data_IF_367407371640
#
_entry.id   IF_367407371640
#
_cell.length_a   1.000
_cell.length_b   1.000
_cell.length_c   1.000
_cell.angle_alpha   90.00
_cell.angle_beta   90.00
_cell.angle_gamma   90.00
#
_symmetry.space_group_name_H-M   'P 1'
#
loop_
_entity.id
_entity.type
_entity.pdbx_description
1 polymer ?
2 non-polymer ?
3 non-polymer ?
4 water ?
#
# COMPACT_ATOMS: atom_id res chain seq x y z
N UNK A 1 6.95 -9.12 -20.30
CA UNK A 1 7.33 -8.97 -18.90
C UNK A 1 6.13 -9.31 -18.03
N UNK A 2 6.38 -9.88 -16.86
CA UNK A 2 5.27 -10.25 -15.99
C UNK A 2 4.59 -8.99 -15.46
N UNK A 3 3.27 -9.04 -15.37
CA UNK A 3 2.48 -7.99 -14.75
C UNK A 3 2.11 -8.40 -13.33
N UNK A 4 2.20 -7.45 -12.41
CA UNK A 4 1.80 -7.65 -11.02
C UNK A 4 0.63 -6.73 -10.72
N UNK A 5 -0.52 -7.33 -10.42
CA UNK A 5 -1.74 -6.58 -10.13
C UNK A 5 -1.71 -6.17 -8.67
N UNK A 6 -1.43 -4.89 -8.42
CA UNK A 6 -1.35 -4.34 -7.07
C UNK A 6 -2.61 -3.54 -6.77
N UNK A 7 -3.11 -3.67 -5.54
CA UNK A 7 -4.31 -2.98 -5.09
C UNK A 7 -3.96 -2.18 -3.84
N UNK A 8 -4.32 -0.90 -3.84
CA UNK A 8 -4.06 0.00 -2.71
C UNK A 8 -5.38 0.23 -2.00
N UNK A 9 -5.45 -0.11 -0.70
CA UNK A 9 -6.66 0.01 0.09
C UNK A 9 -6.37 0.69 1.42
N UNK A 10 -7.43 1.17 2.04
CA UNK A 10 -7.36 1.83 3.33
C UNK A 10 -8.44 2.90 3.43
N UNK A 11 -8.64 3.37 4.66
CA UNK A 11 -9.70 4.32 4.98
C UNK A 11 -9.55 5.62 4.18
N UNK A 12 -10.61 6.42 4.22
CA UNK A 12 -10.63 7.65 3.44
C UNK A 12 -9.53 8.61 3.87
N UNK A 13 -8.96 9.30 2.88
CA UNK A 13 -7.95 10.34 3.08
C UNK A 13 -6.66 9.83 3.69
N UNK A 14 -6.38 8.52 3.66
CA UNK A 14 -5.10 8.08 4.22
C UNK A 14 -3.94 8.36 3.27
N UNK A 15 -4.21 8.62 2.00
CA UNK A 15 -3.17 8.87 1.04
C UNK A 15 -2.96 7.77 0.02
N UNK A 16 -3.96 6.93 -0.23
CA UNK A 16 -3.84 5.89 -1.24
C UNK A 16 -3.51 6.49 -2.60
N UNK A 17 -4.31 7.46 -3.03
CA UNK A 17 -4.07 8.12 -4.31
C UNK A 17 -2.71 8.80 -4.34
N UNK A 18 -2.38 9.53 -3.28
CA UNK A 18 -1.16 10.32 -3.28
C UNK A 18 0.08 9.45 -3.26
N UNK A 19 0.00 8.28 -2.62
CA UNK A 19 1.11 7.32 -2.65
C UNK A 19 1.39 6.86 -4.08
N UNK A 20 0.33 6.49 -4.80
CA UNK A 20 0.50 5.99 -6.17
C UNK A 20 0.92 7.12 -7.11
N UNK A 21 0.36 8.31 -6.94
CA UNK A 21 0.71 9.41 -7.84
C UNK A 21 2.14 9.86 -7.59
N UNK A 22 2.62 9.80 -6.34
CA UNK A 22 4.03 10.11 -6.09
C UNK A 22 4.93 9.13 -6.83
N UNK A 23 4.65 7.83 -6.71
CA UNK A 23 5.43 6.82 -7.42
C UNK A 23 5.49 7.10 -8.92
N UNK A 24 4.33 7.38 -9.53
CA UNK A 24 4.24 7.53 -10.98
C UNK A 24 4.72 8.90 -11.43
N UNK A 25 4.19 9.96 -10.82
CA UNK A 25 4.33 11.31 -11.36
C UNK A 25 5.31 12.20 -10.60
N UNK A 26 5.89 11.71 -9.50
CA UNK A 26 6.89 12.49 -8.77
C UNK A 26 6.30 13.82 -8.31
N UNK A 27 5.07 13.77 -7.82
CA UNK A 27 4.37 14.96 -7.38
C UNK A 27 3.46 14.56 -6.22
N UNK A 28 3.53 15.32 -5.13
CA UNK A 28 2.62 15.16 -4.00
C UNK A 28 1.32 15.90 -4.29
N UNK A 29 0.21 15.18 -4.19
CA UNK A 29 -1.09 15.61 -4.69
C UNK A 29 -2.00 15.98 -3.52
N UNK A 30 -2.91 16.93 -3.73
CA UNK A 30 -3.96 17.16 -2.73
C UNK A 30 -5.36 17.20 -3.35
N UNK A 31 -6.35 17.67 -2.58
CA UNK A 31 -7.75 17.59 -3.00
C UNK A 31 -8.04 18.45 -4.23
N UNK A 32 -7.27 19.51 -4.44
CA UNK A 32 -7.46 20.34 -5.62
C UNK A 32 -6.86 19.73 -6.86
N UNK A 33 -6.30 18.52 -6.75
CA UNK A 33 -5.79 17.81 -7.90
C UNK A 33 -6.67 16.61 -8.21
N UNK A 34 -6.76 16.20 -9.47
CA UNK A 34 -7.60 15.04 -9.80
C UNK A 34 -7.04 13.77 -9.18
N UNK A 35 -7.90 13.04 -8.48
CA UNK A 35 -7.61 11.67 -8.05
C UNK A 35 -8.72 10.73 -8.51
N UNK A 36 -9.24 10.96 -9.72
CA UNK A 36 -10.35 10.14 -10.21
C UNK A 36 -9.86 8.86 -10.86
N UNK A 37 -8.64 8.84 -11.39
CA UNK A 37 -8.27 7.75 -12.29
C UNK A 37 -8.25 6.40 -11.57
N UNK A 38 -8.72 5.38 -12.28
CA UNK A 38 -8.82 4.03 -11.75
C UNK A 38 -7.44 3.38 -11.58
N UNK A 39 -6.72 3.18 -12.68
CA UNK A 39 -5.53 2.34 -12.64
C UNK A 39 -4.32 3.02 -13.27
N UNK A 40 -3.15 2.63 -12.77
CA UNK A 40 -1.86 3.16 -13.20
C UNK A 40 -0.94 2.00 -13.52
N UNK A 41 -0.28 2.06 -14.68
CA UNK A 41 0.64 1.02 -15.13
C UNK A 41 2.01 1.63 -15.36
N UNK A 42 3.05 0.92 -14.91
CA UNK A 42 4.40 1.47 -14.94
C UNK A 42 5.43 0.35 -15.04
N UNK A 43 6.33 0.45 -16.03
CA UNK A 43 7.45 -0.48 -16.18
C UNK A 43 8.53 -0.17 -15.16
N UNK A 44 8.97 -1.19 -14.42
CA UNK A 44 10.04 -1.05 -13.44
C UNK A 44 11.03 -2.19 -13.63
N UNK A 45 12.15 -2.09 -12.91
CA UNK A 45 13.09 -3.19 -12.74
C UNK A 45 13.23 -3.44 -11.25
N UNK A 46 12.82 -4.63 -10.80
CA UNK A 46 12.92 -5.00 -9.40
C UNK A 46 13.74 -6.28 -9.32
N UNK A 47 14.86 -6.22 -8.61
CA UNK A 47 15.78 -7.34 -8.45
C UNK A 47 16.29 -7.82 -9.82
N UNK A 48 16.67 -6.85 -10.65
CA UNK A 48 17.20 -7.12 -11.96
C UNK A 48 16.26 -7.85 -12.90
N UNK A 49 14.97 -7.88 -12.58
CA UNK A 49 13.96 -8.49 -13.42
C UNK A 49 12.90 -7.44 -13.74
N UNK A 50 12.76 -7.11 -15.02
CA UNK A 50 11.78 -6.12 -15.43
C UNK A 50 10.37 -6.63 -15.17
N UNK A 51 9.45 -5.70 -14.92
CA UNK A 51 8.06 -6.07 -14.74
C UNK A 51 7.19 -4.83 -14.88
N UNK A 52 5.90 -5.08 -15.04
CA UNK A 52 4.91 -4.01 -15.12
C UNK A 52 4.06 -4.04 -13.86
N UNK A 53 3.99 -2.89 -13.18
CA UNK A 53 3.10 -2.70 -12.05
C UNK A 53 1.75 -2.21 -12.58
N UNK A 54 0.70 -2.97 -12.32
CA UNK A 54 -0.66 -2.60 -12.70
C UNK A 54 -1.37 -2.25 -11.39
N UNK A 55 -1.45 -0.96 -11.07
CA UNK A 55 -1.88 -0.52 -9.75
C UNK A 55 -3.30 0.02 -9.82
N UNK A 56 -4.17 -0.52 -8.98
CA UNK A 56 -5.55 -0.06 -8.90
C UNK A 56 -5.69 0.78 -7.64
N UNK A 57 -6.08 2.04 -7.82
CA UNK A 57 -6.19 3.00 -6.74
C UNK A 57 -7.66 3.07 -6.32
N UNK A 58 -8.05 2.20 -5.40
CA UNK A 58 -9.46 2.06 -5.01
C UNK A 58 -10.05 3.33 -4.38
N UNK A 71 -13.79 -7.61 -8.16
CA UNK A 71 -13.07 -6.36 -8.38
C UNK A 71 -11.65 -6.46 -7.82
N UNK A 72 -11.55 -6.75 -6.52
CA UNK A 72 -10.29 -7.08 -5.88
C UNK A 72 -9.92 -8.55 -6.03
N UNK A 73 -10.79 -9.36 -6.63
CA UNK A 73 -10.58 -10.80 -6.71
C UNK A 73 -9.33 -11.15 -7.50
N UNK A 74 -8.97 -10.34 -8.49
CA UNK A 74 -7.84 -10.63 -9.35
C UNK A 74 -6.53 -10.06 -8.83
N UNK A 75 -6.56 -9.23 -7.79
CA UNK A 75 -5.33 -8.61 -7.31
C UNK A 75 -4.37 -9.64 -6.74
N UNK A 76 -3.08 -9.42 -7.00
CA UNK A 76 -2.03 -10.33 -6.55
C UNK A 76 -1.34 -9.87 -5.27
N UNK A 77 -1.40 -8.58 -4.97
CA UNK A 77 -0.83 -8.06 -3.75
C UNK A 77 -1.54 -6.79 -3.36
N UNK A 78 -1.53 -6.49 -2.06
CA UNK A 78 -2.32 -5.40 -1.52
C UNK A 78 -1.46 -4.52 -0.61
N UNK A 79 -1.59 -3.20 -0.78
CA UNK A 79 -1.07 -2.24 0.18
C UNK A 79 -2.21 -1.86 1.11
N UNK A 80 -2.09 -2.21 2.40
CA UNK A 80 -3.07 -1.79 3.39
C UNK A 80 -2.52 -0.53 4.06
N UNK A 81 -3.16 0.61 3.79
CA UNK A 81 -2.63 1.93 4.15
C UNK A 81 -3.48 2.53 5.27
N UNK A 82 -2.81 3.02 6.30
CA UNK A 82 -3.41 3.89 7.31
C UNK A 82 -2.56 5.14 7.42
N UNK A 83 -3.10 6.17 8.07
CA UNK A 83 -2.38 7.42 8.30
C UNK A 83 -2.04 7.53 9.78
N UNK A 84 -0.78 7.85 10.07
CA UNK A 84 -0.30 7.87 11.45
C UNK A 84 -0.94 8.97 12.28
N UNK A 85 -1.70 9.87 11.66
CA UNK A 85 -2.43 10.90 12.39
C UNK A 85 -3.93 10.61 12.42
N UNK A 86 -4.33 9.35 12.19
CA UNK A 86 -5.74 8.98 12.14
C UNK A 86 -5.86 7.58 12.75
N UNK A 87 -6.13 7.54 14.05
CA UNK A 87 -6.20 6.27 14.76
C UNK A 87 -7.27 5.35 14.20
N UNK A 88 -8.43 5.90 13.82
CA UNK A 88 -9.49 5.07 13.26
C UNK A 88 -9.06 4.39 11.97
N UNK A 89 -8.22 5.05 11.17
CA UNK A 89 -7.72 4.42 9.95
C UNK A 89 -6.84 3.21 10.28
N UNK A 90 -6.12 3.27 11.39
CA UNK A 90 -5.30 2.15 11.82
C UNK A 90 -6.16 1.03 12.41
N UNK A 91 -7.13 1.39 13.24
CA UNK A 91 -8.08 0.40 13.74
C UNK A 91 -8.80 -0.32 12.61
N UNK A 92 -9.06 0.39 11.51
CA UNK A 92 -9.80 -0.17 10.38
C UNK A 92 -8.98 -1.15 9.55
N UNK A 93 -7.66 -1.19 9.72
CA UNK A 93 -6.82 -2.07 8.91
C UNK A 93 -7.31 -3.51 8.96
N UNK A 94 -7.66 -3.99 10.16
CA UNK A 94 -8.10 -5.37 10.27
C UNK A 94 -9.32 -5.63 9.39
N UNK A 95 -10.21 -4.64 9.28
CA UNK A 95 -11.37 -4.76 8.40
C UNK A 95 -10.95 -4.94 6.95
N UNK A 96 -9.96 -4.17 6.50
CA UNK A 96 -9.52 -4.33 5.12
C UNK A 96 -8.85 -5.68 4.92
N UNK A 97 -7.99 -6.08 5.86
CA UNK A 97 -7.32 -7.37 5.74
C UNK A 97 -8.33 -8.51 5.68
N UNK A 98 -9.34 -8.49 6.56
CA UNK A 98 -10.35 -9.54 6.52
C UNK A 98 -11.13 -9.52 5.20
N UNK A 99 -11.39 -8.32 4.66
CA UNK A 99 -12.05 -8.22 3.36
C UNK A 99 -11.22 -8.88 2.27
N UNK A 100 -9.92 -8.60 2.25
CA UNK A 100 -9.04 -9.17 1.23
C UNK A 100 -8.98 -10.68 1.38
N UNK A 101 -8.83 -11.16 2.62
CA UNK A 101 -8.81 -12.59 2.86
C UNK A 101 -10.06 -13.26 2.31
N UNK A 102 -11.22 -12.63 2.52
CA UNK A 102 -12.48 -13.20 2.05
C UNK A 102 -12.51 -13.33 0.53
N UNK A 103 -12.16 -12.25 -0.18
CA UNK A 103 -12.32 -12.27 -1.64
C UNK A 103 -11.21 -13.06 -2.31
N UNK A 104 -10.05 -13.20 -1.67
CA UNK A 104 -9.00 -14.05 -2.22
C UNK A 104 -9.11 -15.48 -1.72
N UNK A 105 -10.07 -15.79 -0.84
CA UNK A 105 -10.25 -17.13 -0.31
C UNK A 105 -8.94 -17.68 0.25
N UNK A 106 -8.25 -16.86 1.04
CA UNK A 106 -6.94 -17.24 1.54
C UNK A 106 -6.69 -16.66 2.92
N UNK A 107 -6.07 -17.45 3.79
CA UNK A 107 -5.62 -16.91 5.07
C UNK A 107 -4.44 -15.97 4.87
N UNK A 108 -3.62 -16.23 3.85
CA UNK A 108 -2.42 -15.44 3.60
C UNK A 108 -2.42 -14.95 2.17
N UNK A 109 -2.26 -13.64 2.00
CA UNK A 109 -2.27 -12.96 0.71
C UNK A 109 -1.05 -12.05 0.71
N UNK A 110 -0.31 -11.92 -0.39
CA UNK A 110 0.78 -10.94 -0.42
C UNK A 110 0.26 -9.55 -0.07
N UNK A 111 0.91 -8.92 0.91
CA UNK A 111 0.33 -7.74 1.53
C UNK A 111 1.41 -7.02 2.33
N UNK A 112 1.35 -5.70 2.31
CA UNK A 112 2.27 -4.84 3.05
C UNK A 112 1.44 -3.84 3.85
N UNK A 113 1.79 -3.65 5.11
CA UNK A 113 1.16 -2.64 5.94
C UNK A 113 1.92 -1.33 5.76
N UNK A 114 1.18 -0.27 5.43
CA UNK A 114 1.76 1.04 5.14
C UNK A 114 1.24 2.05 6.14
N UNK A 115 2.13 2.60 6.96
CA UNK A 115 1.77 3.74 7.78
C UNK A 115 2.20 5.01 7.07
N UNK A 116 1.25 5.72 6.45
CA UNK A 116 1.52 6.87 5.59
C UNK A 116 1.44 8.17 6.38
N UNK A 117 1.91 9.26 5.75
CA UNK A 117 1.95 10.61 6.32
C UNK A 117 3.00 10.75 7.41
N UNK A 118 4.07 9.94 7.35
CA UNK A 118 5.11 9.95 8.37
C UNK A 118 5.96 11.21 8.34
N UNK A 119 5.65 12.16 7.48
CA UNK A 119 6.30 13.46 7.48
C UNK A 119 5.75 14.38 8.56
N UNK A 120 4.52 14.14 8.98
CA UNK A 120 3.85 15.06 9.88
C UNK A 120 4.61 15.15 11.20
N UNK A 121 4.68 16.33 11.81
CA UNK A 121 5.40 16.45 13.08
C UNK A 121 4.71 15.76 14.24
N UNK A 122 3.38 15.64 14.21
CA UNK A 122 2.61 14.97 15.24
C UNK A 122 2.06 13.65 14.69
N UNK A 123 1.42 12.88 15.57
CA UNK A 123 0.85 11.60 15.16
C UNK A 123 0.04 11.02 16.31
N UNK A 124 -0.97 10.22 15.96
CA UNK A 124 -1.82 9.59 16.96
C UNK A 124 -1.67 8.07 17.01
N UNK A 125 -0.94 7.47 16.08
CA UNK A 125 -0.76 6.03 16.04
C UNK A 125 0.63 5.70 16.57
N UNK A 126 0.66 4.96 17.69
CA UNK A 126 1.92 4.51 18.28
C UNK A 126 2.63 3.59 17.30
N UNK A 127 3.87 3.94 16.93
CA UNK A 127 4.59 3.16 15.92
C UNK A 127 4.87 1.73 16.38
N UNK A 128 5.11 1.52 17.68
CA UNK A 128 5.35 0.16 18.16
C UNK A 128 4.13 -0.72 17.95
N UNK A 129 2.93 -0.14 18.03
CA UNK A 129 1.71 -0.88 17.76
C UNK A 129 1.60 -1.29 16.30
N UNK A 130 2.16 -0.49 15.40
CA UNK A 130 2.11 -0.82 13.98
C UNK A 130 3.04 -1.98 13.66
N UNK A 131 4.24 -1.97 14.22
CA UNK A 131 5.14 -3.11 14.05
C UNK A 131 4.51 -4.39 14.58
N UNK A 132 3.84 -4.32 15.73
CA UNK A 132 3.26 -5.54 16.30
C UNK A 132 2.06 -6.00 15.50
N UNK A 133 1.23 -5.08 15.02
CA UNK A 133 0.11 -5.49 14.16
C UNK A 133 0.62 -6.25 12.94
N UNK A 134 1.63 -5.69 12.26
CA UNK A 134 2.19 -6.34 11.08
C UNK A 134 2.83 -7.67 11.43
N UNK A 135 3.52 -7.75 12.57
CA UNK A 135 4.09 -9.02 13.01
C UNK A 135 3.00 -10.05 13.26
N UNK A 136 1.88 -9.64 13.87
CA UNK A 136 0.78 -10.57 14.04
C UNK A 136 0.25 -11.05 12.70
N UNK A 137 0.27 -10.19 11.69
CA UNK A 137 -0.16 -10.61 10.36
C UNK A 137 0.90 -11.41 9.63
N UNK A 138 2.16 -11.31 10.05
CA UNK A 138 3.23 -11.93 9.29
C UNK A 138 3.57 -11.20 8.01
N UNK A 139 3.46 -9.88 7.99
CA UNK A 139 3.69 -9.10 6.77
C UNK A 139 4.65 -7.96 7.09
N UNK A 140 5.35 -7.43 6.08
CA UNK A 140 6.19 -6.25 6.30
C UNK A 140 5.37 -5.03 6.68
N UNK A 141 6.04 -4.11 7.38
CA UNK A 141 5.50 -2.80 7.69
C UNK A 141 6.47 -1.77 7.15
N UNK A 142 5.95 -0.76 6.46
CA UNK A 142 6.78 0.29 5.88
C UNK A 142 6.13 1.64 6.16
N UNK A 143 6.92 2.59 6.66
CA UNK A 143 6.46 3.95 6.89
C UNK A 143 6.70 4.78 5.64
N UNK A 144 5.67 5.48 5.19
CA UNK A 144 5.76 6.21 3.94
C UNK A 144 5.33 7.66 4.13
N UNK A 145 5.80 8.51 3.22
CA UNK A 145 5.23 9.84 3.03
C UNK A 145 5.05 10.06 1.54
N UNK A 146 3.80 10.17 1.09
CA UNK A 146 3.57 10.65 -0.27
C UNK A 146 4.09 12.07 -0.47
N UNK A 147 4.28 12.83 0.62
CA UNK A 147 4.76 14.20 0.49
C UNK A 147 6.25 14.25 0.16
N UNK A 148 7.07 13.58 0.96
CA UNK A 148 8.53 13.64 0.83
C UNK A 148 9.12 12.53 -0.01
N UNK A 149 8.36 11.46 -0.29
CA UNK A 149 8.75 10.25 -1.03
C UNK A 149 9.42 9.21 -0.13
N UNK A 150 9.59 9.48 1.17
CA UNK A 150 10.05 8.44 2.08
C UNK A 150 9.22 7.17 1.92
N UNK A 151 9.91 6.04 1.80
CA UNK A 151 9.31 4.71 1.81
C UNK A 151 8.46 4.33 0.60
N UNK A 152 8.19 5.27 -0.31
CA UNK A 152 7.19 5.02 -1.35
C UNK A 152 7.66 3.89 -2.27
N UNK A 153 8.84 4.04 -2.87
CA UNK A 153 9.33 2.97 -3.73
C UNK A 153 9.48 1.66 -2.95
N UNK A 154 9.91 1.75 -1.69
CA UNK A 154 10.12 0.53 -0.91
C UNK A 154 8.80 -0.21 -0.69
N UNK A 155 7.74 0.53 -0.37
CA UNK A 155 6.43 -0.09 -0.15
C UNK A 155 6.00 -0.91 -1.35
N UNK A 156 6.14 -0.35 -2.56
CA UNK A 156 5.66 -1.04 -3.75
C UNK A 156 6.59 -2.16 -4.16
N UNK A 157 7.90 -1.94 -4.03
CA UNK A 157 8.87 -2.97 -4.38
C UNK A 157 8.81 -4.13 -3.40
N UNK A 158 8.62 -3.82 -2.12
CA UNK A 158 8.45 -4.88 -1.12
C UNK A 158 7.22 -5.71 -1.42
N UNK A 159 6.12 -5.08 -1.85
CA UNK A 159 4.94 -5.87 -2.17
C UNK A 159 5.21 -6.82 -3.33
N UNK A 160 5.89 -6.35 -4.37
CA UNK A 160 6.25 -7.21 -5.49
C UNK A 160 7.08 -8.39 -5.02
N UNK A 161 8.04 -8.15 -4.12
CA UNK A 161 8.83 -9.25 -3.61
C UNK A 161 7.96 -10.25 -2.85
N UNK A 162 6.99 -9.76 -2.07
CA UNK A 162 6.04 -10.65 -1.41
C UNK A 162 5.29 -11.53 -2.41
N UNK A 163 4.84 -10.95 -3.52
CA UNK A 163 4.09 -11.70 -4.53
C UNK A 163 4.97 -12.77 -5.15
N UNK A 164 6.22 -12.41 -5.49
CA UNK A 164 7.13 -13.36 -6.12
C UNK A 164 7.40 -14.56 -5.23
N UNK A 165 7.33 -14.38 -3.92
CA UNK A 165 7.63 -15.43 -2.95
C UNK A 165 6.39 -16.20 -2.50
N UNK A 166 5.21 -15.86 -3.02
CA UNK A 166 3.96 -16.48 -2.63
C UNK A 166 3.88 -17.96 -3.05
X LIG B 1 -7.89 8.38 -3.46
X LIG C 1 -9.81 8.67 -0.95
X LIG C 1 -9.50 8.38 -2.39
X LIG C 1 -11.03 9.54 -0.73
X LIG C 1 -10.09 7.42 -0.14
X LIG C 1 -8.55 9.43 -0.33
X LIG C 1 -7.04 8.91 -0.42
X LIG C 1 -6.76 8.61 -1.84
X LIG C 1 -6.87 7.76 0.51
X LIG C 1 -6.09 10.01 0.06
X LIG C 1 -5.56 11.16 -0.84
X LIG C 1 -4.38 10.72 -1.61
X LIG C 1 -6.66 11.72 -1.66
X LIG C 1 -5.01 12.25 0.16
X LIG C 1 -5.80 12.77 1.24
X LIG C 1 -5.20 14.04 1.83
X LIG C 1 -4.01 13.68 2.56
X LIG C 1 -4.73 15.11 0.83
X LIG C 1 -4.84 16.44 1.37
X LIG C 1 -3.26 14.76 0.65
X LIG C 1 -2.48 15.85 0.20
X LIG C 1 -2.88 14.37 2.07
X LIG C 1 -1.77 13.44 2.13
X LIG C 1 -1.68 12.24 1.46
X LIG C 1 -0.56 11.60 1.72
X LIG C 1 0.11 12.42 2.62
X LIG C 1 1.36 12.25 3.24
X LIG C 1 2.14 11.30 3.12
X LIG C 1 1.68 13.31 4.08
X LIG C 1 0.87 14.41 4.28
X LIG C 1 1.34 15.35 5.13
X LIG C 1 -0.31 14.59 3.71
X LIG C 1 -0.62 13.56 2.89
#
# INVERSE_FOLDING_TARGET
MTEYKLVVVGAGDVGKSALTIQLIQNHFVDEYDPTIEDSYRKQVVIDGETCLLDILDTAGQEEYSAMRDQYMRTGEGFLCVFAINNSKSFADINLYREQIKRVKDSDDVPMVLVGNKCDLPTRTVDTKQAHELAKSYGIPFIETSAKTRQGVEDAFYTLVREIRQY
MG MG
GNP PG O1G O2G O3G N3B PB O1B O2B O3A PA O1A O2A O5' C5' C4' O4' C3' O3' C2' O2' C1' N9 C8 N7 C5 C6 O6 N1 C2 N2 N3 C4
#
